data_IF_625899789210
#
_entry.id   IF_625899789210
#
_cell.length_a   1.000
_cell.length_b   1.000
_cell.length_c   1.000
_cell.angle_alpha   90.00
_cell.angle_beta   90.00
_cell.angle_gamma   90.00
#
_symmetry.space_group_name_H-M   'P 1'
#
loop_
_entity.id
_entity.type
_entity.pdbx_description
1 polymer ?
#
# COMPACT_ATOMS: atom_id res chain seq x y z
N UNK A 1 -6.49 -1.74 -14.01
CA UNK A 1 -5.37 -0.45 -13.85
C UNK A 1 -5.74 0.02 -13.94
N UNK A 2 -5.45 2.02 -12.70
CA UNK A 2 -6.00 2.45 -11.84
C UNK A 2 -6.41 3.92 -13.12
N UNK A 3 -5.28 3.15 -14.82
CA UNK A 3 -5.62 4.81 -15.96
C UNK A 3 -7.38 4.44 -16.41
N UNK A 4 -7.43 2.96 -16.70
CA UNK A 4 -8.70 2.72 -17.31
C UNK A 4 -9.52 3.17 -16.30
N UNK A 5 -9.67 2.96 -15.25
CA UNK A 5 -10.72 2.27 -14.06
C UNK A 5 -11.18 4.30 -13.92
N UNK A 6 -10.37 5.29 -13.56
CA UNK A 6 -10.45 7.00 -13.72
C UNK A 6 -10.97 7.59 -15.05
N UNK A 7 -10.41 7.04 -16.08
CA UNK A 7 -11.34 7.72 -17.39
C UNK A 7 -13.03 7.04 -17.31
N UNK A 8 -13.14 5.70 -17.31
CA UNK A 8 -14.27 5.37 -16.96
C UNK A 8 -15.17 5.91 -15.94
N UNK A 9 -14.58 5.92 -14.72
CA UNK A 9 -15.65 6.34 -13.68
C UNK A 9 -15.69 7.82 -13.91
N UNK A 10 -15.05 8.94 -14.49
CA UNK A 10 -15.05 10.65 -14.87
C UNK A 10 -16.05 10.34 -16.38
N UNK A 11 -16.05 9.20 -17.32
CA UNK A 11 -16.94 9.21 -18.43
C UNK A 11 -18.35 8.98 -17.67
N UNK A 12 -18.36 8.02 -16.70
CA UNK A 12 -19.73 7.60 -16.74
C UNK A 12 -20.32 8.37 -15.66
N UNK A 13 -19.89 9.07 -14.38
CA UNK A 13 -19.83 10.10 -13.47
C UNK A 13 -20.18 11.22 -13.45
N UNK A 14 -19.63 11.94 -14.82
CA UNK A 14 -19.40 13.37 -14.98
C UNK A 14 -20.00 14.13 -16.45
N UNK A 15 -19.90 15.18 -16.97
CA UNK A 15 -20.51 15.37 -17.99
C UNK A 15 -20.85 15.22 -19.26
N UNK A 16 -19.74 14.00 -19.60
CA UNK A 16 -20.01 13.47 -20.81
C UNK A 16 -21.44 12.12 -20.57
N UNK A 17 -21.39 11.82 -19.94
CA UNK A 17 -22.72 11.01 -19.29
C UNK A 17 -23.89 11.82 -19.92
N UNK A 18 -24.05 13.21 -19.11
CA UNK A 18 -24.99 13.93 -19.85
C UNK A 18 -25.41 14.43 -21.10
N UNK A 19 -24.21 14.74 -21.53
CA UNK A 19 -24.19 15.25 -22.84
C UNK A 19 -24.91 13.97 -23.76
N UNK A 20 -24.41 13.04 -23.37
CA UNK A 20 -24.50 11.63 -24.11
C UNK A 20 -25.98 11.68 -23.95
N UNK A 21 -26.92 11.70 -23.04
CA UNK A 21 -28.25 11.32 -22.53
C UNK A 21 -29.17 12.60 -22.80
N UNK A 22 -28.50 13.83 -23.07
CA UNK A 22 -29.27 15.09 -23.95
C UNK A 22 -29.14 15.14 -25.52
N UNK A 23 -28.38 13.78 -26.06
CA UNK A 23 -28.06 13.93 -27.19
C UNK A 23 -27.66 15.13 -27.95
N UNK A 24 -26.18 15.91 -27.33
CA UNK A 24 -25.92 17.01 -27.73
C UNK A 24 -24.50 16.30 -28.19
N UNK A 25 -24.22 16.23 -29.24
CA UNK A 25 -23.04 15.46 -30.14
C UNK A 25 -21.95 16.25 -29.66
N UNK A 26 -22.14 17.16 -29.86
CA UNK A 26 -20.90 17.89 -30.08
C UNK A 26 -19.99 18.30 -28.29
N UNK A 27 -21.15 18.93 -27.13
CA UNK A 27 -20.57 18.56 -25.74
C UNK A 27 -19.91 17.27 -25.82
N UNK A 28 -20.95 15.90 -26.16
CA UNK A 28 -20.09 14.62 -25.98
C UNK A 28 -19.00 14.31 -26.79
N UNK A 29 -18.86 15.15 -27.93
CA UNK A 29 -17.49 14.51 -28.44
C UNK A 29 -16.67 15.56 -27.95
N UNK A 30 -16.67 16.77 -27.52
CA UNK A 30 -15.65 17.80 -26.80
C UNK A 30 -15.51 17.13 -25.48
N UNK A 31 -16.37 16.45 -24.94
CA UNK A 31 -15.86 16.36 -24.09
C UNK A 31 -15.10 14.81 -23.44
N UNK A 32 -15.19 13.88 -24.34
CA UNK A 32 -14.73 12.35 -24.33
C UNK A 32 -13.34 13.10 -25.05
N UNK A 33 -12.89 13.65 -26.10
CA UNK A 33 -11.42 14.33 -26.07
C UNK A 33 -11.25 15.17 -25.09
N UNK A 34 -11.03 15.98 -24.38
CA UNK A 34 -10.94 16.87 -23.24
C UNK A 34 -10.75 15.42 -22.49
N UNK A 35 -11.45 14.57 -21.88
CA UNK A 35 -11.16 13.31 -21.15
C UNK A 35 -9.99 12.29 -21.68
N UNK A 36 -9.64 12.01 -22.58
CA UNK A 36 -8.80 11.63 -23.51
C UNK A 36 -7.28 12.34 -23.39
N UNK A 37 -7.89 13.76 -23.64
CA UNK A 37 -6.57 14.33 -23.27
C UNK A 37 -5.87 14.31 -21.93
N UNK A 38 -6.37 14.77 -21.32
CA UNK A 38 -6.75 14.88 -19.76
C UNK A 38 -5.95 13.44 -19.15
N UNK A 39 -6.12 12.43 -19.92
CA UNK A 39 -5.15 10.94 -19.37
C UNK A 39 -4.41 10.45 -20.10
N UNK A 40 -3.84 11.69 -21.08
CA UNK A 40 -2.35 11.61 -22.16
C UNK A 40 -1.49 12.35 -20.96
N UNK A 41 -1.77 13.14 -19.98
CA UNK A 41 -0.65 13.58 -18.75
C UNK A 41 -0.28 12.26 -17.88
N UNK A 42 1.42 12.12 -18.04
CA UNK A 42 1.78 11.33 -16.86
C UNK A 42 1.09 11.82 -15.45
N UNK A 43 0.73 10.66 -14.46
CA UNK A 43 0.28 10.81 -13.42
C UNK A 43 1.87 10.99 -12.56
N UNK A 44 1.66 12.09 -11.69
CA UNK A 44 2.27 11.97 -10.42
C UNK A 44 2.45 10.95 -9.85
N UNK A 45 3.14 10.27 -9.54
CA UNK A 45 2.91 8.64 -8.89
C UNK A 45 3.47 8.76 -7.16
N UNK A 46 2.92 8.20 -6.69
CA UNK A 46 3.35 8.75 -5.03
C UNK A 46 3.11 7.22 -4.07
N UNK A 47 4.30 7.33 -3.35
CA UNK A 47 4.47 6.44 -2.23
C UNK A 47 3.37 6.94 -0.80
N UNK A 48 3.17 5.64 -0.31
CA UNK A 48 1.76 5.57 0.94
C UNK A 48 3.15 4.71 2.04
N UNK A 49 3.91 5.67 2.93
CA UNK A 49 4.12 4.09 4.17
C UNK A 49 3.47 4.00 5.36
N UNK A 50 2.98 2.76 5.37
CA UNK A 50 1.82 1.77 6.50
C UNK A 50 2.85 0.92 6.92
N UNK A 51 2.47 1.63 8.15
CA UNK A 51 2.84 0.57 9.28
C UNK A 51 1.91 -0.49 9.71
N UNK A 52 2.54 -1.49 10.14
CA UNK A 52 1.23 -2.89 11.04
C UNK A 52 1.47 -3.15 11.95
N UNK A 53 0.92 -2.47 12.79
CA UNK A 53 1.11 -2.86 14.26
C UNK A 53 0.45 -4.23 14.57
N UNK A 54 -0.68 -4.41 13.96
CA UNK A 54 -1.98 -5.78 14.47
C UNK A 54 -1.69 -7.25 12.97
N UNK A 55 -1.81 -8.06 13.11
CA UNK A 55 -2.20 -9.00 12.25
C UNK A 55 -3.87 -9.01 11.32
N UNK A 56 -4.41 -8.31 13.08
CA UNK A 56 -5.75 -8.23 12.54
C UNK A 56 -6.22 -7.00 11.73
N UNK A 57 -6.49 -7.35 10.28
CA UNK A 57 -7.53 -6.52 9.25
C UNK A 57 -8.33 -5.13 10.01
N UNK A 58 -8.94 -5.58 10.52
CA UNK A 58 -9.95 -4.65 11.57
C UNK A 58 -9.09 -3.60 12.11
N UNK A 59 -8.13 -3.49 12.60
CA UNK A 59 -7.36 -2.83 13.62
C UNK A 59 -6.64 -1.85 12.39
N UNK A 60 -6.43 -1.91 11.66
CA UNK A 60 -5.59 -0.86 10.48
C UNK A 60 -7.13 0.06 10.42
N UNK A 61 -6.06 1.13 10.63
CA UNK A 61 -6.68 2.80 10.03
C UNK A 61 -7.75 2.59 9.04
N UNK A 62 -8.58 3.24 8.79
CA UNK A 62 -9.47 3.68 7.81
C UNK A 62 -8.68 4.46 6.54
N UNK A 63 -7.68 5.15 7.07
CA UNK A 63 -6.75 5.63 6.28
C UNK A 63 -6.17 4.53 5.61
N UNK A 64 -5.29 3.91 5.97
CA UNK A 64 -4.33 2.75 5.49
C UNK A 64 -5.49 1.56 4.62
N UNK A 65 -6.29 1.76 5.12
CA UNK A 65 -7.05 0.63 3.67
C UNK A 65 -7.70 1.25 3.10
N UNK A 66 -8.01 2.54 2.73
CA UNK A 66 -8.25 3.60 1.16
C UNK A 66 -7.04 3.20 0.85
N UNK A 67 -5.89 3.32 1.31
CA UNK A 67 -4.56 3.88 0.44
C UNK A 67 -4.11 2.11 -0.20
N UNK A 68 -4.33 1.47 0.31
CA UNK A 68 -4.79 -0.19 0.09
C UNK A 68 -5.36 -0.38 -1.68
N UNK A 69 -6.54 -0.07 -0.99
CA UNK A 69 -7.80 -0.01 -1.85
C UNK A 69 -7.30 0.73 -3.49
N UNK A 70 -6.33 1.87 -3.13
CA UNK A 70 -6.34 2.79 -4.69
C UNK A 70 -5.16 1.97 -4.67
N UNK A 71 -4.12 1.44 -4.52
CA UNK A 71 -2.60 1.12 -4.42
C UNK A 71 -2.24 0.41 -6.07
N UNK A 72 -1.68 0.65 -7.19
CA UNK A 72 -1.21 -0.22 -7.71
C UNK A 72 -0.63 -0.58 -7.71
N UNK A 73 0.46 -0.63 -7.05
CA UNK A 73 2.02 -1.32 -6.62
C UNK A 73 1.64 -1.45 -4.78
N UNK A 74 2.17 -3.01 -4.07
CA UNK A 74 2.38 -2.72 -2.63
C UNK A 74 3.32 -3.37 -2.69
N UNK A 75 4.32 -2.95 -1.95
CA UNK A 75 5.83 -3.24 -1.80
C UNK A 75 5.77 -4.00 -0.23
N UNK A 76 5.54 -5.06 -0.04
CA UNK A 76 5.43 -5.12 1.27
C UNK A 76 6.67 -6.36 1.75
N UNK A 77 6.84 -6.83 3.15
CA UNK A 77 7.53 -7.25 3.94
C UNK A 77 7.24 -8.68 4.01
N UNK A 78 7.98 -10.17 4.17
CA UNK A 78 7.26 -11.04 4.32
C UNK A 78 6.16 -11.49 5.28
N UNK A 79 6.47 -10.89 6.26
CA UNK A 79 5.41 -11.07 7.61
C UNK A 79 4.06 -10.51 7.41
N UNK A 80 3.91 -9.80 6.25
CA UNK A 80 2.40 -8.97 6.12
C UNK A 80 1.38 -10.30 6.06
N UNK A 81 0.51 -10.32 6.64
CA UNK A 81 -0.89 -10.87 6.91
C UNK A 81 -1.47 -11.00 5.36
N UNK A 82 -1.50 -12.26 4.96
CA UNK A 82 -2.15 -12.16 3.55
C UNK A 82 -3.83 -11.74 3.63
N UNK A 83 -4.47 -11.50 4.76
CA UNK A 83 -5.95 -10.96 4.85
C UNK A 83 -5.34 -9.56 4.86
N UNK A 84 -4.46 -9.03 5.21
CA UNK A 84 -4.47 -7.51 5.26
C UNK A 84 -3.84 -7.39 3.24
N UNK A 85 -2.76 -7.98 3.06
CA UNK A 85 -2.59 -7.76 1.66
C UNK A 85 -4.41 -7.94 0.47
N UNK A 86 -5.19 -9.08 0.90
CA UNK A 86 -6.28 -8.86 0.84
C UNK A 86 -7.49 -7.35 0.67
N UNK A 87 -6.75 -6.78 1.17
CA UNK A 87 -7.97 -6.08 1.33
C UNK A 87 -7.57 -4.64 -0.02
N UNK A 88 -6.56 -5.24 -0.43
CA UNK A 88 -6.02 -4.41 -1.61
C UNK A 88 -6.69 -4.88 -3.10
N UNK A 89 -7.24 -4.10 -4.22
CA UNK A 89 -7.63 -4.59 -5.25
C UNK A 89 -6.69 -5.80 -5.56
N UNK A 90 -7.56 -6.29 -6.38
CA UNK A 90 -6.98 -7.65 -7.29
C UNK A 90 -6.14 -7.45 -8.31
N UNK A 91 -6.30 -6.24 -9.00
CA UNK A 91 -5.03 -6.14 -9.64
C UNK A 91 -4.17 -5.46 -9.46
N UNK A 92 -3.70 -5.07 -8.23
CA UNK A 92 -3.03 -4.22 -7.59
C UNK A 92 -1.73 -5.65 -7.65
N UNK A 93 -0.57 -5.09 -8.26
CA UNK A 93 0.93 -5.71 -8.05
C UNK A 93 1.49 -5.88 -6.93
N UNK A 94 1.76 -7.39 -6.52
CA UNK A 94 2.21 -7.20 -5.01
C UNK A 94 3.50 -7.67 -5.17
N UNK A 95 4.41 -6.91 -4.51
CA UNK A 95 5.83 -7.55 -4.44
C UNK A 95 6.31 -7.27 -3.00
N UNK A 96 7.14 -8.75 -2.95
CA UNK A 96 7.10 -9.16 -1.59
C UNK A 96 9.07 -9.03 -1.69
N UNK A 97 9.50 -8.06 -0.31
CA UNK A 97 10.83 -7.99 -0.15
C UNK A 97 11.29 -8.56 0.99
N UNK A 98 12.30 -9.32 0.96
CA UNK A 98 13.25 -9.57 2.04
C UNK A 98 13.34 -8.60 3.44
N UNK A 99 12.36 -8.86 4.37
CA UNK A 99 13.04 -8.10 5.66
C UNK A 99 13.81 -7.42 6.40
N UNK A 100 14.04 -6.11 6.23
CA UNK A 100 15.51 -5.06 6.38
C UNK A 100 16.06 -5.06 5.23
N UNK A 101 15.55 -5.27 4.07
CA UNK A 101 16.43 -5.16 2.83
C UNK A 101 15.78 -4.22 2.29
N UNK A 102 16.59 -2.83 2.53
CA UNK A 102 15.89 -1.32 2.39
C UNK A 102 16.15 -1.30 0.87
N UNK A 103 17.38 -1.08 0.85
CA UNK A 103 17.82 -1.30 -0.56
C UNK A 103 16.77 -1.79 -2.15
N UNK A 104 16.61 -2.97 -1.56
CA UNK A 104 15.39 -3.54 -2.54
C UNK A 104 14.28 -2.98 -2.43
N UNK A 105 13.43 -2.95 -1.26
CA UNK A 105 12.49 -2.10 -1.47
C UNK A 105 12.50 -0.40 -2.12
N UNK A 106 13.51 0.20 -1.43
CA UNK A 106 13.60 1.50 -2.33
C UNK A 106 13.60 1.47 -4.02
N UNK A 107 14.29 0.52 -4.40
CA UNK A 107 14.47 0.37 -5.72
C UNK A 107 12.84 0.38 -6.69
N UNK A 108 12.54 -0.42 -6.10
CA UNK A 108 10.66 -0.94 -6.22
C UNK A 108 10.12 0.40 -6.24
N UNK A 109 10.25 1.30 -5.01
CA UNK A 109 9.28 2.38 -4.58
C UNK A 109 9.55 3.26 -6.11
N UNK A 110 10.98 3.56 -5.83
CA UNK A 110 11.13 4.97 -6.59
C UNK A 110 10.68 4.63 -8.30
N UNK A 111 11.04 3.17 -8.56
CA UNK A 111 10.55 2.60 -9.48
C UNK A 111 9.11 2.65 -10.75
N UNK A 112 8.48 2.33 -9.52
CA UNK A 112 7.06 2.64 -9.53
C UNK A 112 6.32 3.85 -9.99
N UNK A 113 6.31 3.99 -8.80
CA UNK A 113 6.16 6.38 -8.86
C UNK A 113 6.62 6.62 -9.27
N UNK A 114 7.89 6.49 -10.09
CA UNK A 114 8.26 7.43 -11.58
C UNK A 114 7.75 7.10 -12.60
N UNK A 115 6.90 5.44 -12.43
CA UNK A 115 6.12 5.49 -13.38
C UNK A 115 4.60 5.80 -13.40
N UNK A 116 4.69 6.65 -12.69
CA UNK A 116 3.07 7.33 -12.12
C UNK A 116 2.19 5.93 -11.06
N UNK A 117 2.97 5.40 -10.77
CA UNK A 117 2.06 4.42 -10.08
C UNK A 117 1.82 4.73 -8.58
N UNK A 118 0.36 4.46 -7.96
CA UNK A 118 0.50 4.59 -6.34
C UNK A 118 1.15 3.44 -5.81
N UNK A 119 2.46 3.59 -4.92
CA UNK A 119 2.96 2.65 -4.63
C UNK A 119 2.77 2.49 -3.05
N UNK A 120 2.39 1.49 -2.24
CA UNK A 120 2.06 1.44 -0.69
C UNK A 120 3.15 0.18 -0.61
N UNK A 121 3.68 1.01 0.55
CA UNK A 121 5.06 0.01 1.16
C UNK A 121 4.15 -0.05 2.51
N UNK A 122 4.10 -1.41 2.76
CA UNK A 122 3.33 -1.95 4.08
C UNK A 122 4.48 -3.07 4.87
N UNK A 123 5.00 -2.84 6.15
CA UNK A 123 6.19 -3.00 6.96
C UNK A 123 5.35 -3.55 8.40
N UNK A 124 6.01 -4.25 8.89
CA UNK A 124 5.48 -4.43 10.66
C UNK A 124 6.35 -3.10 11.77
N UNK A 125 7.61 -2.54 11.56
CA UNK A 125 8.37 -1.89 12.01
C UNK A 125 8.89 -1.08 11.30
N UNK A 126 8.84 0.24 12.48
CA UNK A 126 8.84 1.51 11.80
C UNK A 126 9.65 1.51 10.22
N UNK A 127 9.30 2.19 9.45
CA UNK A 127 9.96 2.06 8.18
C UNK A 127 11.59 2.71 8.57
N UNK A 128 12.19 2.52 8.17
CA UNK A 128 13.27 3.14 8.74
C UNK A 128 13.64 4.61 7.52
N UNK A 129 14.09 5.74 8.51
CA UNK A 129 13.76 6.88 7.57
C UNK A 129 14.81 7.20 6.43
N UNK A 130 15.28 5.86 6.21
CA UNK A 130 16.17 5.40 4.78
C UNK A 130 15.33 6.21 3.50
N UNK A 131 14.12 5.02 3.55
CA UNK A 131 13.60 4.41 2.58
C UNK A 131 12.69 5.69 2.12
N UNK A 132 11.64 6.75 3.22
CA UNK A 132 11.53 8.02 2.97
C UNK A 132 12.39 8.90 2.37
N UNK A 133 13.53 8.82 3.29
CA UNK A 133 14.60 10.15 2.57
C UNK A 133 15.08 9.86 1.13
N UNK A 134 14.94 8.69 0.84
CA UNK A 134 15.77 8.47 -0.84
C UNK A 134 14.40 8.79 -1.82
N UNK A 135 13.08 8.80 -1.19
CA UNK A 135 11.90 8.66 -2.54
C UNK A 135 11.76 10.23 -1.85
N UNK A 136 11.76 10.86 -0.68
CA UNK A 136 11.81 12.54 -1.10
C UNK A 136 12.65 13.17 -1.79
N UNK A 137 14.16 12.40 -1.63
CA UNK A 137 15.11 12.84 -2.42
C UNK A 137 15.43 12.74 -3.87
N UNK A 138 14.46 12.02 -4.36
CA UNK A 138 13.76 12.08 -5.95
C UNK A 138 12.57 12.49 -6.32
N UNK A 139 12.32 13.67 -5.43
CA UNK A 139 11.22 14.43 -5.55
C UNK A 139 9.74 14.06 -5.27
N UNK A 140 9.78 12.63 -4.96
CA UNK A 140 8.51 12.11 -5.65
C UNK A 140 7.48 12.19 -4.00
N UNK A 141 6.60 12.52 -4.24
CA UNK A 141 5.66 12.77 -3.25
C UNK A 141 4.94 11.57 -2.80
N UNK A 142 5.13 11.90 -1.04
CA UNK A 142 5.32 10.46 -0.51
C UNK A 142 4.21 10.85 0.87
N UNK A 143 3.97 10.16 2.12
CA UNK A 143 3.06 10.22 2.83
C UNK A 143 2.84 8.87 4.06
N UNK A 144 3.44 9.42 5.45
CA UNK A 144 3.32 8.25 6.33
C UNK A 144 2.11 8.19 6.64
N UNK A 145 1.52 7.26 6.99
CA UNK A 145 0.09 6.70 7.20
C UNK A 145 0.31 6.43 9.23
N UNK A 146 -0.25 6.39 9.82
CA UNK A 146 -0.39 6.22 11.40
C UNK A 146 -1.00 5.00 11.85
N UNK A 147 -0.19 4.05 11.93
CA UNK A 147 -1.04 2.96 12.29
C UNK A 147 -1.88 2.46 14.04
N UNK A 148 -2.89 2.13 13.87
CA UNK A 148 -3.20 2.02 15.66
C UNK A 148 -2.45 1.31 16.44
N UNK A 149 -2.35 1.61 17.68
CA UNK A 149 -1.06 0.85 18.25
C UNK A 149 -1.47 -0.59 18.41
N UNK A 150 -0.52 -1.36 18.30
CA UNK A 150 -1.00 -2.52 19.00
C UNK A 150 -1.56 -2.81 20.23
N UNK A 151 -2.33 -3.65 20.68
CA UNK A 151 -2.66 -3.93 22.38
C UNK A 151 -1.26 -4.30 22.99
N UNK A 152 -0.87 -3.89 23.96
CA UNK A 152 0.64 -4.37 24.66
C UNK A 152 0.01 -6.20 24.39
N UNK A 153 1.24 -6.52 23.76
CA UNK A 153 1.14 -7.90 23.82
C UNK A 153 1.85 -8.47 24.95
N UNK A 154 0.70 -8.94 26.00
CA UNK A 154 0.99 -9.46 27.28
C UNK A 154 1.72 -10.89 26.52
N UNK A 155 3.25 -10.80 27.48
CA UNK A 155 4.32 -11.13 27.16
C UNK A 155 4.06 -12.57 25.86
N UNK A 156 4.64 -12.52 24.73
CA UNK A 156 4.86 -14.04 24.07
C UNK A 156 5.65 -14.56 25.64
N UNK A 157 5.14 -15.83 26.33
CA UNK A 157 6.36 -16.49 26.77
C UNK A 157 7.27 -16.88 25.67
N UNK A 158 8.89 -16.49 26.12
CA UNK A 158 9.61 -16.99 25.14
C UNK A 158 9.55 -18.67 25.77
N UNK A 159 9.58 -19.11 24.24
CA UNK A 159 9.59 -20.61 24.48
C UNK A 159 11.32 -20.54 25.29
N UNK A 160 10.50 -22.34 26.13
CA UNK A 160 11.84 -21.91 27.06
C UNK A 160 13.02 -22.48 26.16
N UNK A 161 14.13 -21.58 26.75
CA UNK A 161 15.71 -21.90 26.18
C UNK A 161 16.10 -23.67 26.34
N UNK A 162 17.21 -24.36 26.06
CA UNK A 162 17.54 -25.41 26.21
C UNK A 162 17.61 -26.04 27.49
N UNK A 163 18.21 -24.75 28.42
CA UNK A 163 18.63 -24.70 29.81
C UNK A 163 17.50 -24.57 30.64
N UNK A 164 16.18 -24.11 30.30
CA UNK A 164 15.59 -23.82 31.00
C UNK A 164 14.32 -25.55 31.07
N UNK A 165 14.56 -26.22 30.02
CA UNK A 165 13.98 -27.79 29.93
C UNK A 165 14.89 -28.34 30.79
N UNK A 166 16.52 -28.34 30.83
CA UNK A 166 16.99 -28.72 31.52
C UNK A 166 17.32 -28.50 33.33
N UNK A 167 16.89 -27.07 33.42
CA UNK A 167 16.62 -27.50 34.89
C UNK A 167 15.12 -27.57 35.58
N UNK A 168 14.41 -27.33 34.52
CA UNK A 168 12.76 -28.29 35.01
C UNK A 168 12.59 -29.84 34.92
N UNK A 169 13.48 -30.49 34.34
CA UNK A 169 13.25 -32.19 34.83
C UNK A 169 14.59 -32.26 35.36
N UNK A 170 15.24 -31.47 35.51
CA UNK A 170 16.66 -31.77 37.65
C UNK A 170 15.62 -31.84 38.30
N UNK A 171 14.43 -30.33 38.13
CA UNK A 171 13.59 -30.48 39.51
C UNK A 171 12.29 -31.28 39.48
N UNK A 172 12.35 -32.15 38.39
CA UNK A 172 10.98 -32.99 39.08
C UNK A 172 11.64 -34.73 38.52
N UNK A 173 12.91 -34.75 38.74
CA UNK A 173 13.48 -35.80 39.64
C UNK A 173 14.24 -36.43 40.65
N UNK A 174 14.29 -34.93 41.21
CA UNK A 174 14.24 -34.58 43.07
C UNK A 174 13.36 -34.82 43.99
#
# INVERSE_FOLDING_TARGET
GSRRRSFWQRFFFGDVREAFLAKDDCGFRSGVEGLLASEAHPRQGRVSFITINSDDPELMTLKAQRKLVEADVIVHDHGVPAAILEMARRDARRVTVPSHDFNTAETFLIKDARAGDRVVRLFHVESSLEETVAVAAEGIAFETVPSVAAPKRSGKATSPTIDDIYETVLRAAS
#
